data_IF_042785863591
#
_entry.id   IF_042785863591
#
_cell.length_a   1.000
_cell.length_b   1.000
_cell.length_c   1.000
_cell.angle_alpha   90.00
_cell.angle_beta   90.00
_cell.angle_gamma   90.00
#
_symmetry.space_group_name_H-M   'P 1'
#
loop_
_entity.id
_entity.type
_entity.pdbx_description
1 polymer ?
#
# COMPACT_ATOMS: atom_id res chain seq x y z
N UNK A 1 10.75 -7.32 -15.68
CA UNK A 1 9.27 -6.70 -15.44
C UNK A 1 9.37 -5.37 -16.07
N UNK A 2 8.13 -5.97 -16.79
CA UNK A 2 7.60 -4.48 -17.07
C UNK A 2 7.55 -3.27 -17.03
N UNK A 3 7.76 -2.19 -17.54
CA UNK A 3 7.95 -0.76 -17.16
C UNK A 3 6.54 0.04 -17.22
N UNK A 4 6.07 -0.91 -17.59
CA UNK A 4 4.18 -0.09 -17.51
C UNK A 4 3.05 -1.16 -16.31
N UNK A 5 4.06 -2.11 -16.26
CA UNK A 5 3.08 -2.40 -14.77
C UNK A 5 3.76 -1.43 -13.72
N UNK A 6 4.69 -1.80 -13.21
CA UNK A 6 5.30 -0.67 -12.29
C UNK A 6 5.02 0.58 -12.28
N UNK A 7 4.78 1.39 -13.22
CA UNK A 7 3.94 2.40 -13.38
C UNK A 7 2.53 2.00 -12.78
N UNK A 8 1.92 1.31 -13.31
CA UNK A 8 0.78 0.84 -12.99
C UNK A 8 0.35 0.56 -11.28
N UNK A 9 1.26 -0.18 -10.75
CA UNK A 9 1.38 -0.60 -9.64
C UNK A 9 1.52 0.99 -8.87
N UNK A 10 2.05 1.21 -9.25
CA UNK A 10 3.23 2.86 -8.53
C UNK A 10 1.94 3.82 -8.71
N UNK A 11 1.36 3.47 -9.81
CA UNK A 11 0.09 4.55 -9.44
C UNK A 11 -1.09 4.30 -8.51
N UNK A 12 -1.63 2.95 -8.49
CA UNK A 12 -2.18 2.26 -7.30
C UNK A 12 -1.91 3.06 -6.05
N UNK A 13 -0.75 2.63 -5.16
CA UNK A 13 -0.04 3.04 -4.36
C UNK A 13 -0.33 4.88 -4.25
N UNK A 14 -0.11 5.20 -5.48
CA UNK A 14 -0.32 6.61 -5.18
C UNK A 14 -1.87 6.93 -4.90
N UNK A 15 -3.20 6.60 -5.33
CA UNK A 15 -4.17 6.39 -5.09
C UNK A 15 -4.48 6.29 -3.62
N UNK A 16 -3.85 5.45 -2.90
CA UNK A 16 -3.88 5.13 -1.28
C UNK A 16 -3.18 5.99 -0.53
N UNK A 17 -1.89 6.71 -1.03
CA UNK A 17 -1.68 7.85 -0.80
C UNK A 17 -2.68 9.22 -0.79
N UNK A 18 -3.38 9.14 -1.87
CA UNK A 18 -4.36 10.15 -1.82
C UNK A 18 -5.60 10.42 -0.81
N UNK A 19 -5.69 8.63 -0.25
CA UNK A 19 -6.69 8.24 0.54
C UNK A 19 -5.85 9.06 1.81
N UNK A 20 -4.77 8.70 2.30
CA UNK A 20 -4.64 9.17 3.47
C UNK A 20 -4.45 10.38 3.94
N UNK A 21 -4.17 11.22 3.06
CA UNK A 21 -4.23 13.14 2.77
C UNK A 21 -5.65 13.53 2.88
N UNK A 22 -6.75 12.50 2.35
CA UNK A 22 -8.03 12.63 2.70
C UNK A 22 -8.90 12.78 4.41
N UNK A 23 -7.74 12.30 5.29
CA UNK A 23 -8.20 11.74 6.37
C UNK A 23 -7.26 12.68 7.41
N UNK A 24 -6.51 13.50 6.85
CA UNK A 24 -5.75 14.01 7.40
C UNK A 24 -3.83 13.83 8.15
N UNK A 25 -3.86 12.82 7.38
CA UNK A 25 -2.66 11.55 7.47
C UNK A 25 -1.44 12.00 6.57
N UNK A 26 -0.72 11.64 6.62
CA UNK A 26 0.89 11.42 5.87
C UNK A 26 0.76 10.95 4.64
N UNK A 27 0.53 11.74 3.45
CA UNK A 27 0.19 10.99 2.04
C UNK A 27 0.88 9.83 2.22
N UNK A 28 1.09 8.48 2.58
CA UNK A 28 1.63 7.70 1.91
C UNK A 28 1.17 6.44 1.67
N UNK A 29 0.99 5.50 0.59
CA UNK A 29 0.35 4.61 0.47
C UNK A 29 0.99 3.43 -0.23
N UNK A 30 0.58 2.18 -0.24
CA UNK A 30 0.99 0.92 -0.43
C UNK A 30 0.55 0.02 -1.05
N UNK A 31 1.12 -0.76 -1.83
CA UNK A 31 0.58 -1.85 -2.70
C UNK A 31 1.51 -3.07 -2.36
N UNK A 32 1.02 -4.77 -2.04
CA UNK A 32 1.30 -5.55 -2.18
C UNK A 32 0.76 -6.53 -3.63
N UNK A 33 2.19 -6.47 -4.51
CA UNK A 33 1.94 -7.80 -5.78
C UNK A 33 2.49 -9.06 -6.02
N UNK A 34 1.65 -9.85 -6.20
CA UNK A 34 2.11 -10.84 -6.17
C UNK A 34 1.46 -11.57 -7.73
N UNK A 35 2.45 -12.36 -8.25
CA UNK A 35 2.29 -12.68 -10.02
C UNK A 35 1.41 -11.49 -10.37
N UNK A 36 1.73 -10.44 -10.76
CA UNK A 36 1.22 -8.97 -11.46
C UNK A 36 0.32 -8.57 -10.70
N UNK A 37 -0.59 -9.15 -9.83
CA UNK A 37 -2.26 -8.72 -9.34
C UNK A 37 -1.58 -7.93 -7.80
N UNK A 38 -2.35 -7.07 -7.79
CA UNK A 38 -2.51 -6.21 -6.30
C UNK A 38 -2.99 -7.55 -5.26
N UNK A 39 -2.55 -7.77 -3.99
CA UNK A 39 -3.24 -8.78 -3.23
C UNK A 39 -3.54 -7.64 -1.62
N UNK A 40 -2.70 -6.73 -1.82
CA UNK A 40 -3.13 -5.89 -0.70
C UNK A 40 -3.14 -4.66 -0.69
N UNK A 41 -3.97 -3.91 -0.39
CA UNK A 41 -3.79 -2.36 -0.47
C UNK A 41 -3.51 -1.60 1.17
N UNK A 42 -3.02 -0.46 1.53
CA UNK A 42 -3.09 0.21 2.43
C UNK A 42 -2.65 1.33 2.41
N UNK A 43 -3.00 2.17 3.26
CA UNK A 43 -2.67 3.97 3.85
C UNK A 43 -2.53 4.39 5.01
N UNK A 44 -1.51 5.22 5.14
CA UNK A 44 -0.83 5.83 6.82
C UNK A 44 -2.74 6.65 7.35
N UNK A 45 -2.60 5.31 8.61
CA UNK A 45 -4.08 5.73 9.41
C UNK A 45 -3.29 5.98 10.69
N UNK A 46 -2.58 6.13 11.02
CA UNK A 46 -2.18 6.10 12.45
C UNK A 46 -2.52 6.84 13.35
N UNK A 47 -3.10 8.11 12.87
CA UNK A 47 -3.72 9.09 13.68
C UNK A 47 -5.30 8.44 13.63
N UNK A 48 -5.88 8.31 12.72
CA UNK A 48 -7.29 8.37 12.75
C UNK A 48 -7.57 6.73 13.39
N UNK A 49 -6.42 5.92 13.36
CA UNK A 49 -6.62 4.44 14.42
C UNK A 49 -5.87 4.61 15.44
N UNK A 50 -5.32 5.64 16.03
CA UNK A 50 -5.00 5.58 17.02
C UNK A 50 -3.35 4.66 17.36
N UNK A 51 -3.20 4.12 16.66
CA UNK A 51 -2.23 3.17 16.51
C UNK A 51 -0.65 3.52 15.52
N UNK A 52 0.52 3.79 16.22
CA UNK A 52 1.20 4.18 15.15
C UNK A 52 1.99 3.05 15.02
N UNK A 53 1.39 1.72 14.62
CA UNK A 53 2.23 1.04 13.67
C UNK A 53 1.05 1.01 12.38
N UNK A 54 -0.07 2.12 12.17
CA UNK A 54 -0.66 1.73 11.20
C UNK A 54 -0.41 2.43 9.92
N UNK A 55 0.76 2.36 9.70
CA UNK A 55 1.57 2.72 8.57
C UNK A 55 1.15 2.10 7.26
N UNK A 56 1.31 2.72 6.00
CA UNK A 56 0.49 2.06 5.07
C UNK A 56 1.24 0.75 4.24
N UNK A 57 2.39 0.26 4.50
CA UNK A 57 3.02 -0.77 4.02
C UNK A 57 3.01 -1.87 5.31
N UNK A 58 2.64 -1.66 6.26
CA UNK A 58 2.21 -2.88 7.39
C UNK A 58 0.43 -2.64 7.51
N UNK A 59 -0.10 -2.03 6.50
CA UNK A 59 -1.91 -2.69 6.33
C UNK A 59 -1.64 -2.79 5.03
N UNK A 60 -0.88 -2.82 4.13
CA UNK A 60 -1.05 -3.79 2.68
C UNK A 60 -0.68 -5.00 2.99
N UNK A 61 0.50 -5.19 4.10
CA UNK A 61 0.90 -6.55 3.87
C UNK A 61 0.39 -7.27 4.86
N UNK A 62 -0.64 -6.79 5.99
CA UNK A 62 -1.63 -7.90 6.63
C UNK A 62 -2.77 -7.86 5.59
N UNK A 63 -3.24 -6.82 4.66
CA UNK A 63 -4.07 -6.85 3.69
C UNK A 63 -4.42 -8.19 3.30
N UNK A 64 -2.66 -8.21 2.45
CA UNK A 64 -2.36 -9.44 1.48
C UNK A 64 -2.38 -10.70 2.52
N UNK A 65 -2.00 -10.62 3.57
CA UNK A 65 -1.90 -11.83 4.43
C UNK A 65 -0.51 -12.66 4.27
N UNK A 66 -0.46 -13.84 5.00
CA UNK A 66 0.46 -14.63 4.93
C UNK A 66 0.41 -15.76 3.92
N UNK A 67 -0.17 -15.07 3.09
CA UNK A 67 -1.02 -16.39 2.11
C UNK A 67 0.32 -16.80 0.92
N UNK A 68 1.02 -16.14 0.72
CA UNK A 68 1.96 -15.84 -0.09
C UNK A 68 3.14 -15.45 0.21
N UNK A 69 4.46 -16.72 -0.32
CA UNK A 69 5.77 -16.17 -0.01
C UNK A 69 6.89 -15.25 -0.32
N UNK A 70 6.14 -15.02 -1.80
CA UNK A 70 7.48 -14.00 -2.60
C UNK A 70 6.45 -13.17 -3.08
N UNK A 71 6.02 -12.32 -2.34
CA UNK A 71 5.53 -11.30 -3.24
C UNK A 71 6.00 -9.47 -3.23
N UNK A 72 6.18 -9.18 -3.71
CA UNK A 72 6.59 -7.53 -3.90
C UNK A 72 6.08 -6.12 -3.56
N UNK A 73 6.15 -5.40 -2.85
CA UNK A 73 5.49 -4.49 -1.88
C UNK A 73 6.06 -3.34 -2.98
N UNK A 74 5.13 -2.36 -3.25
CA UNK A 74 5.41 -1.28 -3.83
C UNK A 74 4.48 0.07 -3.06
N UNK A 75 5.55 1.52 -3.21
CA UNK A 75 4.97 1.86 -2.06
C UNK A 75 5.66 4.07 -2.69
N UNK A 76 4.57 4.36 -2.73
CA UNK A 76 4.60 5.54 -2.54
C UNK A 76 4.10 6.94 -1.50
N UNK A 77 4.33 7.61 -1.55
CA UNK A 77 4.25 8.92 -0.75
C UNK A 77 4.15 10.49 -1.09
#
# INVERSE_FOLDING_TARGET
MNKDRNNFFMQEALKQAKKALQINEVPIGAVVVFENKIIGEGFNQSIKNSDPTAHAEIIAINAAGNKKKNYQLCREG
#
